data_IF_267521622984
#
_entry.id   IF_267521622984
#
_cell.length_a   1.000
_cell.length_b   1.000
_cell.length_c   1.000
_cell.angle_alpha   90.00
_cell.angle_beta   90.00
_cell.angle_gamma   90.00
#
_symmetry.space_group_name_H-M   'P 1'
#
loop_
_entity.id
_entity.type
_entity.pdbx_description
1 polymer ?
2 polymer ?
3 non-polymer ?
4 water ?
#
# COMPACT_ATOMS: atom_id res chain seq x y z
N UNK A 1 10.83 5.61 17.20
CA UNK A 1 11.11 5.46 15.77
C UNK A 1 11.89 4.20 15.46
N UNK A 2 11.29 3.06 15.77
CA UNK A 2 11.83 1.76 15.40
C UNK A 2 12.10 1.68 13.90
N UNK A 3 12.94 0.73 13.52
CA UNK A 3 13.19 0.48 12.11
C UNK A 3 11.89 0.17 11.36
N UNK A 4 11.00 -0.58 12.00
CA UNK A 4 9.69 -0.89 11.41
C UNK A 4 8.88 0.37 11.20
N UNK A 5 8.82 1.23 12.22
CA UNK A 5 8.04 2.47 12.09
C UNK A 5 8.62 3.36 11.00
N UNK A 6 9.94 3.41 10.88
CA UNK A 6 10.57 4.25 9.87
C UNK A 6 10.36 3.69 8.47
N UNK A 7 10.42 2.36 8.34
CA UNK A 7 10.21 1.76 7.02
C UNK A 7 8.77 1.96 6.56
N UNK A 8 7.82 1.75 7.47
CA UNK A 8 6.43 2.11 7.22
C UNK A 8 6.33 3.53 6.67
N UNK A 9 6.99 4.49 7.31
CA UNK A 9 6.91 5.88 6.86
C UNK A 9 7.54 6.07 5.49
N UNK A 10 8.56 5.28 5.16
CA UNK A 10 9.15 5.38 3.82
C UNK A 10 8.12 5.02 2.76
N UNK A 11 7.45 3.87 2.89
CA UNK A 11 6.55 3.48 1.82
C UNK A 11 5.29 4.36 1.83
N UNK A 12 4.80 4.73 3.02
CA UNK A 12 3.62 5.60 3.08
C UNK A 12 3.86 6.92 2.36
N UNK A 13 5.02 7.52 2.54
CA UNK A 13 5.27 8.81 1.91
C UNK A 13 5.35 8.69 0.40
N UNK A 14 5.92 7.59 -0.09
CA UNK A 14 5.99 7.41 -1.54
C UNK A 14 4.66 7.03 -2.13
N UNK A 15 3.84 6.27 -1.39
CA UNK A 15 2.51 5.96 -1.89
C UNK A 15 1.64 7.21 -1.90
N UNK A 16 1.69 8.00 -0.82
CA UNK A 16 0.96 9.27 -0.80
C UNK A 16 1.39 10.15 -1.95
N UNK A 17 2.71 10.26 -2.17
CA UNK A 17 3.20 11.07 -3.28
C UNK A 17 2.67 10.61 -4.63
N UNK A 18 2.60 9.30 -4.84
CA UNK A 18 2.12 8.79 -6.12
C UNK A 18 0.64 9.10 -6.31
N UNK A 19 -0.16 8.94 -5.26
CA UNK A 19 -1.58 9.27 -5.35
C UNK A 19 -1.78 10.75 -5.67
N UNK A 20 -1.01 11.62 -5.04
CA UNK A 20 -1.15 13.06 -5.28
C UNK A 20 -0.72 13.48 -6.67
N UNK A 21 0.34 12.83 -7.17
CA UNK A 21 0.92 13.07 -8.46
C UNK A 21 -0.03 12.82 -9.64
N UNK A 22 -0.73 11.70 -9.63
CA UNK A 22 -1.68 11.38 -10.69
C UNK A 22 -2.92 10.74 -10.12
N UNK A 23 -3.79 11.56 -9.55
CA UNK A 23 -5.01 11.02 -8.92
C UNK A 23 -5.95 10.34 -9.89
N UNK A 24 -6.08 10.85 -11.11
CA UNK A 24 -7.02 10.23 -12.04
C UNK A 24 -6.52 8.85 -12.48
N UNK A 25 -5.21 8.71 -12.68
CA UNK A 25 -4.67 7.41 -13.08
C UNK A 25 -4.76 6.39 -11.95
N UNK A 26 -4.40 6.77 -10.72
CA UNK A 26 -4.52 5.84 -9.60
C UNK A 26 -5.98 5.45 -9.37
N UNK A 27 -6.89 6.41 -9.49
CA UNK A 27 -8.31 6.10 -9.37
C UNK A 27 -8.73 5.03 -10.36
N UNK A 28 -8.23 5.11 -11.59
CA UNK A 28 -8.59 4.08 -12.55
C UNK A 28 -7.86 2.78 -12.26
N UNK A 29 -6.59 2.89 -11.84
CA UNK A 29 -5.90 1.68 -11.40
C UNK A 29 -6.72 0.96 -10.34
N UNK A 30 -7.30 1.70 -9.40
CA UNK A 30 -8.10 1.07 -8.36
C UNK A 30 -9.32 0.40 -8.95
N UNK A 31 -10.02 1.09 -9.85
CA UNK A 31 -11.16 0.48 -10.53
C UNK A 31 -10.73 -0.80 -11.23
N UNK A 32 -9.61 -0.75 -11.96
CA UNK A 32 -9.17 -1.93 -12.71
C UNK A 32 -8.78 -3.06 -11.78
N UNK A 33 -8.12 -2.74 -10.65
CA UNK A 33 -7.76 -3.79 -9.70
C UNK A 33 -9.02 -4.47 -9.14
N UNK A 34 -10.04 -3.67 -8.80
CA UNK A 34 -11.28 -4.23 -8.28
C UNK A 34 -11.93 -5.14 -9.32
N UNK A 35 -12.05 -4.64 -10.56
CA UNK A 35 -12.70 -5.41 -11.62
C UNK A 35 -11.93 -6.69 -11.92
N UNK A 36 -10.61 -6.65 -11.78
CA UNK A 36 -9.78 -7.84 -11.98
C UNK A 36 -10.20 -8.97 -11.05
N UNK A 37 -10.60 -8.64 -9.83
CA UNK A 37 -10.88 -9.63 -8.82
C UNK A 37 -12.39 -9.83 -8.63
N UNK B 1 -1.21 -14.61 13.42
CA UNK B 1 -1.89 -15.66 12.65
C UNK B 1 -3.32 -15.29 12.32
N UNK B 2 -4.01 -14.66 13.26
CA UNK B 2 -5.36 -14.22 13.03
C UNK B 2 -5.32 -13.02 12.09
N UNK B 3 -4.29 -12.18 12.24
CA UNK B 3 -4.14 -11.02 11.40
C UNK B 3 -3.89 -11.49 9.99
N UNK B 4 -3.04 -12.48 9.85
CA UNK B 4 -2.73 -13.02 8.56
C UNK B 4 -4.00 -13.53 7.92
N UNK B 5 -4.75 -14.32 8.66
CA UNK B 5 -6.02 -14.84 8.14
C UNK B 5 -6.93 -13.71 7.72
N UNK B 6 -7.04 -12.67 8.54
CA UNK B 6 -7.88 -11.54 8.18
C UNK B 6 -7.33 -10.78 6.98
N UNK B 7 -6.00 -10.75 6.81
CA UNK B 7 -5.41 -10.04 5.68
C UNK B 7 -5.68 -10.74 4.35
N UNK B 8 -5.65 -12.08 4.34
CA UNK B 8 -5.84 -12.81 3.09
C UNK B 8 -7.29 -12.88 2.64
N UNK B 9 -8.23 -12.48 3.48
CA UNK B 9 -9.63 -12.47 3.11
C UNK B 9 -10.15 -11.07 2.84
N UNK B 10 -9.29 -10.06 2.89
CA UNK B 10 -9.68 -8.72 2.47
C UNK B 10 -9.91 -8.70 0.97
N UNK B 11 -11.04 -8.16 0.54
CA UNK B 11 -11.19 -7.93 -0.88
C UNK B 11 -10.25 -6.83 -1.32
N UNK B 12 -10.07 -6.73 -2.64
CA UNK B 12 -9.22 -5.67 -3.18
C UNK B 12 -9.79 -4.30 -2.84
N UNK B 13 -11.12 -4.18 -2.81
CA UNK B 13 -11.77 -2.93 -2.43
C UNK B 13 -11.52 -2.60 -0.96
N UNK B 14 -11.50 -3.61 -0.09
CA UNK B 14 -11.15 -3.39 1.31
C UNK B 14 -9.69 -2.95 1.46
N UNK B 15 -8.79 -3.58 0.70
CA UNK B 15 -7.39 -3.16 0.72
C UNK B 15 -7.26 -1.72 0.27
N UNK B 16 -8.03 -1.31 -0.74
CA UNK B 16 -7.93 0.05 -1.25
C UNK B 16 -8.41 1.05 -0.21
N UNK B 17 -9.51 0.76 0.49
CA UNK B 17 -9.97 1.64 1.55
C UNK B 17 -8.95 1.71 2.69
N UNK B 18 -8.34 0.57 3.03
CA UNK B 18 -7.30 0.58 4.06
C UNK B 18 -6.12 1.43 3.61
N UNK B 19 -5.73 1.32 2.33
CA UNK B 19 -4.70 2.23 1.83
C UNK B 19 -5.16 3.68 1.97
N UNK B 20 -6.40 3.98 1.56
CA UNK B 20 -6.87 5.37 1.59
C UNK B 20 -6.91 5.92 3.01
N UNK B 21 -7.41 5.13 3.96
CA UNK B 21 -7.41 5.54 5.36
C UNK B 21 -6.01 5.99 5.78
N UNK B 22 -4.99 5.22 5.41
CA UNK B 22 -3.65 5.55 5.87
C UNK B 22 -3.06 6.78 5.16
N UNK B 23 -3.49 7.09 3.92
CA UNK B 23 -2.93 8.29 3.29
C UNK B 23 -3.60 9.57 3.76
N UNK B 24 -4.75 9.48 4.43
CA UNK B 24 -5.38 10.66 5.01
C UNK B 24 -6.46 11.23 4.12
N UNK B 25 -7.26 12.12 4.73
CA UNK B 25 -8.47 12.63 4.08
C UNK B 25 -8.16 13.44 2.83
N UNK B 26 -7.15 14.32 2.90
CA UNK B 26 -6.87 15.22 1.79
C UNK B 26 -6.56 14.43 0.52
N UNK B 27 -5.65 13.46 0.62
CA UNK B 27 -5.28 12.67 -0.54
C UNK B 27 -6.40 11.75 -0.96
N UNK B 28 -7.14 11.20 0.01
CA UNK B 28 -8.31 10.39 -0.32
C UNK B 28 -9.34 11.19 -1.10
N UNK B 29 -9.66 12.41 -0.64
CA UNK B 29 -10.56 13.25 -1.39
C UNK B 29 -10.12 13.44 -2.83
N UNK B 30 -8.79 13.47 -3.08
CA UNK B 30 -8.32 13.65 -4.45
C UNK B 30 -8.61 12.43 -5.32
N UNK B 31 -8.51 11.22 -4.74
CA UNK B 31 -8.83 10.01 -5.50
C UNK B 31 -10.34 9.93 -5.75
N UNK B 32 -11.12 10.13 -4.68
CA UNK B 32 -12.58 9.97 -4.79
C UNK B 32 -13.17 10.89 -5.84
N UNK B 33 -12.62 12.10 -6.00
CA UNK B 33 -13.15 13.05 -6.97
C UNK B 33 -12.94 12.59 -8.42
N UNK B 34 -12.13 11.55 -8.66
CA UNK B 34 -11.95 11.01 -9.99
C UNK B 34 -12.62 9.65 -10.18
N UNK B 35 -13.33 9.15 -9.18
CA UNK B 35 -14.06 7.90 -9.29
C UNK B 35 -15.52 8.15 -9.64
N UNK B 36 -16.16 7.12 -10.19
CA UNK B 36 -17.59 7.10 -10.45
C UNK B 36 -18.34 6.91 -9.14
N UNK B 37 -19.66 7.19 -9.16
CA UNK B 37 -20.44 7.19 -7.93
C UNK B 37 -20.49 5.80 -7.31
N UNK B 38 -20.68 4.76 -8.13
CA UNK B 38 -20.73 3.41 -7.58
C UNK B 38 -19.40 3.02 -6.94
N UNK B 39 -18.28 3.37 -7.58
CA UNK B 39 -16.98 3.12 -6.95
C UNK B 39 -16.86 3.90 -5.64
N UNK B 40 -17.25 5.17 -5.64
CA UNK B 40 -17.13 5.98 -4.42
C UNK B 40 -17.98 5.38 -3.32
N UNK B 41 -19.18 4.89 -3.66
CA UNK B 41 -20.06 4.30 -2.66
C UNK B 41 -19.40 3.10 -1.99
N UNK B 42 -18.84 2.19 -2.79
CA UNK B 42 -18.22 0.99 -2.22
C UNK B 42 -17.00 1.35 -1.37
N UNK B 43 -16.16 2.26 -1.87
CA UNK B 43 -14.92 2.56 -1.15
C UNK B 43 -15.23 3.35 0.12
N UNK B 44 -16.12 4.34 0.03
CA UNK B 44 -16.55 5.09 1.21
C UNK B 44 -17.11 4.17 2.28
N UNK B 45 -17.88 3.16 1.87
CA UNK B 45 -18.46 2.23 2.82
C UNK B 45 -17.37 1.48 3.59
N UNK B 46 -16.31 1.07 2.90
CA UNK B 46 -15.26 0.31 3.58
C UNK B 46 -14.35 1.20 4.43
N UNK B 47 -14.17 2.46 4.03
CA UNK B 47 -13.43 3.41 4.87
C UNK B 47 -14.11 3.54 6.23
N UNK B 48 -15.43 3.71 6.22
CA UNK B 48 -16.17 3.83 7.48
C UNK B 48 -16.10 2.53 8.25
N UNK B 49 -16.15 1.39 7.55
CA UNK B 49 -16.21 0.12 8.23
C UNK B 49 -14.84 -0.38 8.69
N UNK B 50 -13.76 -0.01 7.99
CA UNK B 50 -12.42 -0.47 8.34
C UNK B 50 -11.59 0.57 9.10
N UNK B 51 -12.16 1.73 9.41
CA UNK B 51 -11.52 2.67 10.32
C UNK B 51 -11.04 1.92 11.56
N UNK B 52 -9.79 2.13 11.92
CA UNK B 52 -9.26 1.44 13.08
C UNK B 52 -8.82 0.01 12.87
N UNK B 53 -8.60 -0.41 11.62
CA UNK B 53 -7.90 -1.66 11.37
C UNK B 53 -6.53 -1.65 12.04
N UNK B 54 -6.07 -2.84 12.45
CA UNK B 54 -4.72 -3.00 12.99
C UNK B 54 -3.70 -2.33 12.09
N UNK B 55 -2.73 -1.64 12.69
CA UNK B 55 -1.72 -0.97 11.89
C UNK B 55 -0.83 -1.96 11.15
N UNK B 56 -0.58 -3.14 11.72
CA UNK B 56 0.25 -4.13 11.04
C UNK B 56 -0.43 -4.65 9.76
N UNK B 57 -1.75 -4.82 9.78
CA UNK B 57 -2.47 -5.19 8.57
C UNK B 57 -2.41 -4.04 7.56
N UNK B 58 -2.57 -2.81 8.02
CA UNK B 58 -2.42 -1.68 7.11
C UNK B 58 -1.05 -1.63 6.48
N UNK B 59 -0.01 -1.89 7.27
CA UNK B 59 1.36 -1.89 6.77
C UNK B 59 1.56 -2.97 5.72
N UNK B 60 0.98 -4.15 5.95
CA UNK B 60 1.04 -5.22 4.96
C UNK B 60 0.33 -4.82 3.67
N UNK B 61 -0.77 -4.07 3.78
CA UNK B 61 -1.47 -3.56 2.59
C UNK B 61 -0.60 -2.57 1.84
N UNK B 62 0.03 -1.63 2.56
CA UNK B 62 0.91 -0.67 1.91
C UNK B 62 2.05 -1.37 1.19
N UNK B 63 2.63 -2.39 1.82
CA UNK B 63 3.72 -3.12 1.18
C UNK B 63 3.24 -3.77 -0.11
N UNK B 64 2.01 -4.27 -0.10
CA UNK B 64 1.46 -4.88 -1.31
C UNK B 64 1.33 -3.83 -2.41
N UNK B 65 0.82 -2.65 -2.07
CA UNK B 65 0.68 -1.60 -3.08
C UNK B 65 2.02 -0.99 -3.47
N UNK B 66 2.97 -0.92 -2.53
CA UNK B 66 4.33 -0.51 -2.87
C UNK B 66 4.90 -1.38 -3.98
N UNK B 67 4.73 -2.71 -3.88
CA UNK B 67 5.25 -3.58 -4.91
C UNK B 67 4.54 -3.37 -6.24
N UNK B 68 3.24 -3.10 -6.21
CA UNK B 68 2.49 -2.83 -7.44
C UNK B 68 3.02 -1.56 -8.12
N UNK B 69 3.20 -0.49 -7.35
CA UNK B 69 3.68 0.76 -7.92
C UNK B 69 5.13 0.64 -8.39
N UNK B 70 5.96 -0.14 -7.70
CA UNK B 70 7.33 -0.34 -8.18
C UNK B 70 7.32 -1.08 -9.51
N UNK B 71 6.56 -2.16 -9.61
CA UNK B 71 6.64 -2.99 -10.81
C UNK B 71 5.99 -2.34 -12.02
N UNK B 72 5.07 -1.39 -11.81
CA UNK B 72 4.42 -0.69 -12.91
C UNK B 72 4.96 0.71 -13.13
N UNK B 73 6.03 1.12 -12.43
CA UNK B 73 6.74 2.39 -12.66
C UNK B 73 6.02 3.62 -12.14
N UNK B 74 5.01 3.49 -11.27
CA UNK B 74 4.44 4.70 -10.68
C UNK B 74 5.37 5.26 -9.62
N UNK B 75 6.16 4.40 -8.98
CA UNK B 75 7.17 4.79 -8.01
C UNK B 75 8.52 4.33 -8.55
N UNK B 76 9.44 5.27 -8.75
CA UNK B 76 10.78 4.96 -9.25
C UNK B 76 11.87 5.34 -8.25
N UNK B 77 11.53 5.54 -6.99
CA UNK B 77 12.51 5.73 -5.92
C UNK B 77 12.27 4.70 -4.82
N UNK B 78 13.14 4.72 -3.82
CA UNK B 78 13.06 3.75 -2.73
C UNK B 78 13.36 2.32 -3.12
N UNK B 79 14.22 2.12 -4.13
CA UNK B 79 14.57 0.76 -4.51
C UNK B 79 15.19 -0.05 -3.38
N UNK B 80 15.94 0.60 -2.48
CA UNK B 80 16.57 -0.11 -1.38
C UNK B 80 15.52 -0.77 -0.48
N UNK B 81 14.48 -0.01 -0.11
CA UNK B 81 13.40 -0.56 0.73
C UNK B 81 12.61 -1.62 -0.02
N UNK B 82 12.45 -1.46 -1.33
CA UNK B 82 11.78 -2.48 -2.12
C UNK B 82 12.60 -3.77 -2.12
N UNK B 83 13.91 -3.66 -2.38
CA UNK B 83 14.80 -4.83 -2.26
C UNK B 83 14.70 -5.46 -0.88
N UNK B 84 14.72 -4.64 0.17
CA UNK B 84 14.65 -5.15 1.54
C UNK B 84 13.39 -5.97 1.77
N UNK B 85 12.24 -5.48 1.27
CA UNK B 85 11.00 -6.24 1.39
C UNK B 85 11.03 -7.52 0.56
N UNK B 86 11.53 -7.42 -0.68
CA UNK B 86 11.63 -8.59 -1.54
C UNK B 86 12.52 -9.67 -0.93
N UNK B 87 13.72 -9.29 -0.50
CA UNK B 87 14.67 -10.29 0.02
C UNK B 87 14.18 -10.89 1.33
N UNK B 88 13.50 -10.10 2.15
CA UNK B 88 12.92 -10.64 3.37
C UNK B 88 11.84 -11.66 3.06
N UNK B 89 11.02 -11.41 2.05
CA UNK B 89 10.00 -12.39 1.69
C UNK B 89 10.64 -13.65 1.13
N UNK B 90 11.71 -13.51 0.34
CA UNK B 90 12.25 -14.67 -0.35
C UNK B 90 13.34 -15.39 0.45
N UNK B 91 14.13 -14.67 1.23
CA UNK B 91 15.24 -15.28 1.96
C UNK B 91 15.02 -15.35 3.46
N UNK B 92 14.03 -14.64 4.00
CA UNK B 92 13.92 -14.48 5.43
C UNK B 92 14.79 -13.35 5.94
N UNK B 93 14.49 -12.92 7.18
CA UNK B 93 15.04 -11.67 7.71
C UNK B 93 16.57 -11.68 7.75
N UNK B 94 17.17 -12.80 8.15
CA UNK B 94 18.58 -12.75 8.52
C UNK B 94 19.52 -12.95 7.33
N UNK B 95 19.16 -13.77 6.35
CA UNK B 95 19.97 -13.80 5.14
C UNK B 95 19.73 -12.58 4.25
N UNK B 96 18.51 -12.03 4.30
CA UNK B 96 18.24 -10.79 3.55
C UNK B 96 19.12 -9.64 4.04
N UNK B 97 19.37 -9.57 5.35
CA UNK B 97 20.20 -8.48 5.86
C UNK B 97 21.63 -8.59 5.34
N UNK B 98 22.16 -9.81 5.22
CA UNK B 98 23.51 -9.93 4.69
C UNK B 98 23.57 -9.55 3.22
N UNK B 99 22.53 -9.92 2.45
CA UNK B 99 22.40 -9.39 1.09
C UNK B 99 22.27 -7.87 1.13
N UNK B 100 21.42 -7.36 2.01
CA UNK B 100 21.17 -5.92 2.04
C UNK B 100 22.44 -5.14 2.33
N UNK B 101 23.26 -5.61 3.27
CA UNK B 101 24.53 -4.93 3.53
C UNK B 101 25.41 -4.91 2.29
N UNK B 102 25.51 -6.04 1.58
CA UNK B 102 26.27 -6.04 0.34
C UNK B 102 25.59 -5.19 -0.72
N UNK B 103 24.26 -5.08 -0.67
CA UNK B 103 23.52 -4.33 -1.69
C UNK B 103 23.72 -2.83 -1.52
N UNK B 104 23.80 -2.34 -0.29
CA UNK B 104 23.99 -0.91 -0.05
C UNK B 104 25.39 -0.47 -0.48
N UNK B 105 26.41 -1.31 -0.25
CA UNK B 105 27.78 -1.08 -0.76
C UNK B 105 27.86 -1.34 -2.26
#
# INVERSE_FOLDING_TARGET
>A
FSEEEVRYEIILEKIRGTLKERPDEIAMLFKLLIKDE
>B
PKQKAQLDELSMSEKIAILLIQVGEDTTGEILRHLDIDSITEISKQIVQLNGTDKQIGAAVLEEFFAIFQSNQYINTGGLEYARELLTRTLGSEEAKKVMDKLTK
#
